data_IF_187831031511
#
_entry.id   IF_187831031511
#
_cell.length_a   1.000
_cell.length_b   1.000
_cell.length_c   1.000
_cell.angle_alpha   90.00
_cell.angle_beta   90.00
_cell.angle_gamma   90.00
#
_symmetry.space_group_name_H-M   'P 1'
#
loop_
_entity.id
_entity.type
_entity.pdbx_description
1 polymer ?
#
# COMPACT_ATOMS: atom_id res chain seq x y z
N UNK A 1 -47.74 48.45 -45.83
CA UNK A 1 -48.40 49.93 -44.87
C UNK A 1 -48.47 48.90 -43.60
N UNK A 2 -47.91 49.30 -42.72
CA UNK A 2 -48.67 48.76 -41.35
C UNK A 2 -47.78 47.18 -40.79
N UNK A 3 -46.55 46.81 -40.55
CA UNK A 3 -46.26 46.93 -39.00
C UNK A 3 -46.33 46.22 -37.93
N UNK A 4 -45.18 45.49 -37.89
CA UNK A 4 -45.15 44.17 -36.75
C UNK A 4 -45.51 44.98 -35.72
N UNK A 5 -46.34 43.38 -34.82
CA UNK A 5 -45.70 43.37 -33.25
C UNK A 5 -45.45 42.26 -32.94
N UNK A 6 -44.07 41.77 -32.71
CA UNK A 6 -43.64 40.90 -32.12
C UNK A 6 -42.61 40.94 -30.88
N UNK A 7 -42.10 42.45 -30.89
CA UNK A 7 -41.23 42.67 -30.33
C UNK A 7 -41.32 43.42 -28.34
N UNK A 8 -42.70 43.36 -28.22
CA UNK A 8 -43.47 43.56 -26.89
C UNK A 8 -43.05 42.55 -25.58
N UNK A 9 -42.63 41.10 -26.03
CA UNK A 9 -43.09 39.96 -25.15
C UNK A 9 -41.76 39.67 -24.35
N UNK A 10 -40.78 40.17 -25.11
CA UNK A 10 -39.28 39.88 -24.16
C UNK A 10 -38.62 41.00 -22.90
N UNK A 11 -39.14 42.30 -22.72
CA UNK A 11 -39.02 43.25 -22.21
C UNK A 11 -39.70 42.61 -19.86
N UNK A 12 -40.96 42.04 -20.40
CA UNK A 12 -41.63 41.62 -19.39
C UNK A 12 -41.76 40.31 -18.08
N UNK A 13 -39.84 39.39 -18.88
CA UNK A 13 -39.55 38.66 -17.88
C UNK A 13 -38.00 38.52 -16.86
N UNK A 14 -37.55 39.93 -18.11
CA UNK A 14 -36.30 40.29 -17.41
C UNK A 14 -36.48 41.09 -16.09
N UNK A 15 -37.73 41.67 -15.17
CA UNK A 15 -37.89 42.42 -13.98
C UNK A 15 -38.19 41.67 -13.07
N UNK A 16 -37.72 40.10 -13.06
CA UNK A 16 -38.27 39.10 -11.31
C UNK A 16 -36.82 38.89 -11.49
N UNK A 17 -35.54 39.26 -12.07
CA UNK A 17 -34.64 39.06 -11.37
C UNK A 17 -33.57 39.88 -10.72
N UNK A 18 -34.05 41.05 -10.35
CA UNK A 18 -33.09 42.25 -9.52
C UNK A 18 -33.70 42.79 -7.47
N UNK A 19 -33.94 41.71 -7.37
CA UNK A 19 -34.77 42.09 -5.87
C UNK A 19 -34.20 41.45 -4.51
N UNK A 20 -32.75 40.45 -5.09
CA UNK A 20 -32.31 39.84 -3.29
C UNK A 20 -31.08 40.48 -3.69
N UNK A 21 -30.34 41.58 -3.43
CA UNK A 21 -29.15 42.32 -3.41
C UNK A 21 -29.37 43.01 -2.43
N UNK A 22 -28.61 42.74 -1.03
CA UNK A 22 -28.96 43.61 -0.10
C UNK A 22 -28.94 43.36 1.42
N UNK A 23 -28.39 42.12 2.01
CA UNK A 23 -27.81 41.85 3.17
C UNK A 23 -26.72 41.79 3.70
N UNK A 24 -26.23 42.75 4.05
CA UNK A 24 -24.64 43.41 4.04
C UNK A 24 -24.42 43.13 5.61
N UNK A 25 -23.85 42.21 5.59
CA UNK A 25 -22.97 41.56 6.74
C UNK A 25 -22.12 42.33 7.04
N UNK A 26 -21.29 42.51 8.18
CA UNK A 26 -20.20 43.78 8.11
C UNK A 26 -18.71 42.69 8.24
N UNK A 27 -17.80 43.37 8.14
CA UNK A 27 -16.70 42.53 8.12
C UNK A 27 -16.02 42.78 9.51
N UNK A 28 -16.28 41.18 10.14
CA UNK A 28 -15.49 40.71 11.56
C UNK A 28 -14.23 40.78 11.32
N UNK A 29 -13.13 41.82 11.07
CA UNK A 29 -11.78 41.96 11.00
C UNK A 29 -11.48 41.18 12.85
N UNK A 30 -10.33 40.38 12.64
CA UNK A 30 -9.22 40.20 13.68
C UNK A 30 -9.06 39.75 14.81
N UNK A 31 -9.53 38.65 15.12
CA UNK A 31 -8.86 37.63 16.50
C UNK A 31 -8.20 36.62 16.28
N UNK A 32 -6.76 36.47 15.61
CA UNK A 32 -5.89 35.23 15.92
C UNK A 32 -5.56 35.49 17.32
N UNK A 33 -6.31 34.86 18.29
CA UNK A 33 -5.85 34.13 19.24
C UNK A 33 -4.47 33.47 19.56
N UNK A 34 -3.71 34.48 19.67
CA UNK A 34 -1.99 34.34 20.51
C UNK A 34 -2.12 34.05 21.48
N UNK A 35 -1.90 32.96 21.46
CA UNK A 35 -1.83 31.94 22.69
C UNK A 35 -1.00 32.96 23.86
N UNK A 36 -1.29 32.91 25.03
CA UNK A 36 -0.91 34.06 26.05
C UNK A 36 0.74 33.38 26.38
N UNK A 37 1.02 34.68 26.40
CA UNK A 37 3.06 34.68 26.71
C UNK A 37 3.59 33.77 27.73
N UNK A 38 2.94 33.16 28.27
CA UNK A 38 3.01 32.99 29.80
C UNK A 38 3.36 31.57 29.48
N UNK A 39 3.92 30.51 28.03
CA UNK A 39 4.58 29.74 28.01
C UNK A 39 5.56 29.43 27.02
N UNK A 40 5.84 30.85 27.20
CA UNK A 40 7.56 30.65 26.33
C UNK A 40 8.75 31.34 27.17
N UNK A 41 8.58 31.32 28.82
CA UNK A 41 9.86 31.40 29.75
C UNK A 41 9.45 30.39 30.67
N UNK A 42 9.45 29.13 30.58
CA UNK A 42 9.43 27.78 31.45
C UNK A 42 10.73 27.12 30.95
N UNK A 43 11.69 27.51 29.92
CA UNK A 43 13.07 26.86 29.78
C UNK A 43 14.25 27.55 29.92
N UNK A 44 14.29 28.70 31.23
CA UNK A 44 15.68 29.43 31.71
C UNK A 44 15.60 29.70 32.81
N UNK A 45 15.61 28.41 33.76
CA UNK A 45 15.57 28.44 35.07
C UNK A 45 15.56 26.84 35.63
N UNK A 46 16.59 26.28 34.83
CA UNK A 46 16.96 24.69 35.36
C UNK A 46 18.07 24.54 34.66
N UNK A 47 19.25 25.32 34.66
CA UNK A 47 20.52 25.16 34.55
C UNK A 47 21.46 25.72 35.53
N UNK A 48 22.63 24.84 36.30
CA UNK A 48 23.08 24.99 37.43
C UNK A 48 22.59 24.81 38.79
N UNK A 49 22.02 22.96 38.37
CA UNK A 49 22.29 22.26 39.59
C UNK A 49 22.13 20.72 39.14
N UNK A 50 22.77 20.17 37.39
CA UNK A 50 22.69 19.08 37.33
C UNK A 50 23.99 18.54 36.88
N UNK A 51 25.13 19.15 37.38
CA UNK A 51 26.46 18.04 36.98
C UNK A 51 27.00 17.33 38.35
N UNK A 52 26.42 16.66 39.09
CA UNK A 52 26.86 16.32 39.89
C UNK A 52 25.88 14.50 40.01
N UNK A 53 24.92 14.78 39.14
CA UNK A 53 23.98 13.71 39.23
C UNK A 53 24.03 12.76 37.80
N UNK A 54 25.26 12.88 36.69
CA UNK A 54 25.47 12.54 35.69
C UNK A 54 26.14 11.49 36.12
N UNK A 55 26.94 11.04 37.54
CA UNK A 55 27.86 10.72 37.67
C UNK A 55 27.55 9.60 38.11
N UNK A 56 26.48 9.96 39.30
CA UNK A 56 25.61 8.65 39.93
C UNK A 56 24.34 7.85 39.12
N UNK A 57 24.01 8.73 38.20
CA UNK A 57 22.83 8.35 36.57
C UNK A 57 23.95 7.32 35.90
N UNK A 58 25.43 7.42 35.66
CA UNK A 58 26.06 6.64 34.62
C UNK A 58 26.95 5.47 35.96
N UNK A 59 26.94 5.57 37.27
CA UNK A 59 27.56 4.67 37.91
C UNK A 59 26.12 3.92 38.16
N UNK A 60 25.18 4.20 37.98
CA UNK A 60 23.62 3.26 38.30
C UNK A 60 23.74 2.24 36.70
N UNK A 61 23.54 3.00 35.63
CA UNK A 61 23.26 2.42 34.25
C UNK A 61 24.51 1.31 34.12
N UNK A 62 25.82 1.90 34.50
CA UNK A 62 26.94 0.66 34.28
C UNK A 62 27.01 -0.19 35.67
N UNK A 63 25.95 -0.57 36.63
CA UNK A 63 25.68 -1.35 37.50
C UNK A 63 24.49 -2.28 36.97
N UNK A 64 23.76 -2.04 35.99
CA UNK A 64 22.75 -2.41 35.10
C UNK A 64 23.83 -3.52 34.11
N UNK A 65 24.49 -4.78 34.85
CA UNK A 65 24.61 -5.43 33.98
C UNK A 65 23.45 -6.09 33.17
N UNK A 66 23.51 -5.79 31.78
CA UNK A 66 22.54 -6.53 30.66
C UNK A 66 22.48 -7.79 30.78
N UNK A 67 21.18 -8.16 31.17
CA UNK A 67 20.89 -9.74 31.63
C UNK A 67 20.45 -10.67 29.94
N UNK A 68 21.42 -9.90 29.23
CA UNK A 68 21.45 -10.74 27.84
C UNK A 68 22.42 -10.96 27.24
N UNK A 69 24.26 -11.12 28.02
CA UNK A 69 25.21 -11.57 27.59
C UNK A 69 25.19 -13.54 28.10
N UNK A 70 23.68 -13.88 28.48
CA UNK A 70 23.52 -15.11 29.30
C UNK A 70 22.77 -15.97 27.93
N UNK A 71 22.61 -15.40 26.89
CA UNK A 71 21.47 -16.08 25.97
C UNK A 71 22.42 -15.90 24.40
N UNK A 72 23.26 -15.17 24.37
CA UNK A 72 24.33 -15.81 23.47
C UNK A 72 25.70 -15.60 23.70
N UNK A 73 25.36 -17.53 23.78
CA UNK A 73 26.70 -18.54 23.88
C UNK A 73 26.28 -19.47 22.89
N UNK A 74 25.76 -19.56 21.81
CA UNK A 74 25.81 -20.49 20.89
C UNK A 74 26.78 -20.05 19.87
N UNK A 75 28.34 -21.18 20.07
CA UNK A 75 28.84 -21.40 18.97
C UNK A 75 28.90 -20.49 17.73
N UNK A 76 30.53 -19.27 17.42
CA UNK A 76 30.74 -19.31 16.22
C UNK A 76 30.96 -21.05 15.48
N UNK A 77 29.52 -21.45 14.91
CA UNK A 77 29.53 -22.19 14.19
C UNK A 77 29.65 -21.80 12.89
N UNK A 78 30.65 -21.75 11.76
CA UNK A 78 30.35 -21.24 10.39
C UNK A 78 28.93 -22.49 10.45
N UNK A 79 27.97 -21.23 10.19
CA UNK A 79 26.64 -21.43 9.90
C UNK A 79 26.59 -21.66 8.67
N UNK A 80 26.11 -23.31 8.25
CA UNK A 80 25.94 -23.20 6.73
C UNK A 80 24.56 -22.50 6.26
N UNK A 81 24.64 -21.37 6.35
CA UNK A 81 23.67 -20.27 6.35
C UNK A 81 22.56 -20.15 5.75
N UNK A 82 21.52 -20.84 6.29
CA UNK A 82 20.17 -21.25 5.74
C UNK A 82 19.95 -19.72 4.61
N UNK A 83 19.66 -20.36 3.74
CA UNK A 83 19.68 -19.48 2.26
C UNK A 83 18.23 -19.29 2.70
N UNK A 84 18.31 -17.60 2.02
CA UNK A 84 16.65 -16.97 2.76
C UNK A 84 16.15 -17.54 1.99
N UNK A 85 14.42 -17.20 2.20
CA UNK A 85 13.29 -17.86 1.49
C UNK A 85 12.45 -16.71 0.91
N UNK A 86 11.72 -16.77 0.34
CA UNK A 86 10.95 -15.75 -0.45
C UNK A 86 10.48 -14.73 1.16
N UNK A 87 9.74 -15.39 1.77
CA UNK A 87 9.05 -14.19 2.84
C UNK A 87 10.21 -13.74 3.89
N UNK A 88 11.53 -13.98 3.24
CA UNK A 88 12.59 -12.77 4.03
C UNK A 88 12.96 -12.24 3.43
N UNK A 89 12.52 -11.85 2.00
CA UNK A 89 13.17 -10.87 0.82
C UNK A 89 12.40 -10.14 0.71
N UNK A 90 10.74 -10.31 0.46
CA UNK A 90 9.67 -9.52 0.44
C UNK A 90 9.60 -7.86 1.04
N UNK A 91 9.96 -8.09 2.32
CA UNK A 91 9.62 -6.89 3.01
C UNK A 91 11.03 -6.47 2.94
N UNK A 92 11.77 -6.57 2.55
CA UNK A 92 13.34 -5.77 2.39
C UNK A 92 13.05 -5.05 1.33
N UNK A 93 12.09 -4.87 0.19
CA UNK A 93 11.81 -4.59 -1.04
C UNK A 93 11.11 -3.29 -0.69
N UNK A 94 11.50 -1.96 -0.67
CA UNK A 94 10.74 -1.10 -0.68
C UNK A 94 9.96 -0.82 -2.02
N UNK A 95 10.11 -1.26 -2.65
CA UNK A 95 9.20 -0.78 -4.45
C UNK A 95 8.00 -1.72 -4.07
N UNK A 96 7.81 -2.81 -3.53
CA UNK A 96 6.98 -3.73 -3.29
C UNK A 96 6.34 -3.85 -2.08
N UNK A 97 6.74 -2.76 -0.97
CA UNK A 97 5.72 -2.55 0.32
C UNK A 97 4.30 -3.00 0.19
N UNK A 98 3.95 -2.64 -0.20
CA UNK A 98 2.39 -2.85 -0.66
C UNK A 98 1.99 -4.05 -0.66
N UNK A 99 2.42 -4.39 -1.63
CA UNK A 99 2.42 -5.99 -1.56
C UNK A 99 2.43 -7.16 -0.79
N UNK A 100 3.81 -6.61 -0.53
CA UNK A 100 4.37 -7.37 0.22
C UNK A 100 3.89 -7.82 1.85
N UNK A 101 3.30 -6.40 2.41
CA UNK A 101 2.49 -6.20 3.28
C UNK A 101 0.93 -6.98 3.19
N UNK A 102 0.44 -7.50 1.44
CA UNK A 102 -1.07 -7.90 1.67
C UNK A 102 -0.67 -9.48 1.88
N UNK A 103 0.16 -10.02 1.60
CA UNK A 103 0.78 -11.53 1.52
C UNK A 103 1.11 -12.39 2.75
N UNK A 104 1.13 -11.32 3.68
CA UNK A 104 1.54 -11.79 5.29
C UNK A 104 -0.30 -11.23 5.56
N UNK A 105 -1.38 -11.55 5.16
CA UNK A 105 -2.42 -11.46 6.03
C UNK A 105 -3.37 -12.51 5.39
N UNK A 106 -3.00 -13.14 4.32
CA UNK A 106 -3.33 -14.60 4.20
C UNK A 106 -2.37 -16.09 4.43
N UNK A 107 -2.96 -16.90 6.03
CA UNK A 107 -2.10 -17.70 6.58
C UNK A 107 -1.51 -18.39 5.30
N UNK A 108 -2.37 -18.83 4.14
CA UNK A 108 -1.65 -19.98 3.00
C UNK A 108 -1.11 -19.52 2.30
N UNK A 109 -0.50 -18.38 2.36
CA UNK A 109 -0.28 -17.59 1.06
C UNK A 109 1.14 -17.16 2.34
N UNK A 110 1.07 -16.91 3.12
CA UNK A 110 2.64 -17.00 4.11
C UNK A 110 3.42 -17.83 4.45
N UNK A 111 2.16 -18.78 4.78
CA UNK A 111 2.68 -20.48 4.98
C UNK A 111 3.77 -20.79 3.67
N UNK A 112 2.86 -20.66 2.57
CA UNK A 112 3.62 -20.77 1.56
C UNK A 112 4.96 -20.29 1.01
N UNK A 113 5.04 -19.49 0.95
CA UNK A 113 6.03 -18.45 1.00
C UNK A 113 7.52 -18.87 1.64
N UNK A 114 6.73 -19.42 3.25
CA UNK A 114 8.13 -19.65 4.09
C UNK A 114 8.76 -20.90 3.95
N UNK A 115 7.82 -21.78 2.91
CA UNK A 115 8.30 -23.02 3.33
C UNK A 115 9.16 -23.52 2.34
N UNK A 116 10.49 -24.09 2.54
CA UNK A 116 11.54 -24.18 1.67
C UNK A 116 11.41 -24.82 0.59
N UNK A 117 10.14 -25.68 1.04
CA UNK A 117 10.29 -26.96 -0.38
C UNK A 117 9.25 -27.05 -1.31
N UNK A 118 8.65 -25.67 -1.44
CA UNK A 118 7.94 -25.31 -2.21
C UNK A 118 8.25 -24.28 -3.07
N UNK A 119 8.47 -24.68 -4.13
CA UNK A 119 9.12 -23.29 -5.41
C UNK A 119 7.70 -22.80 -5.82
N UNK A 120 8.18 -21.34 -5.97
CA UNK A 120 7.40 -20.15 -6.13
C UNK A 120 7.73 -19.18 -7.01
N UNK A 121 7.41 -18.74 -7.59
CA UNK A 121 7.03 -17.52 -8.33
C UNK A 121 6.68 -16.25 -8.03
N UNK A 122 7.21 -15.26 -7.58
CA UNK A 122 6.74 -13.95 -7.02
C UNK A 122 6.86 -13.11 -8.07
N UNK A 123 5.69 -12.89 -8.54
CA UNK A 123 5.01 -11.71 -9.33
C UNK A 123 4.65 -10.74 -8.27
N UNK A 124 5.82 -9.70 -7.96
CA UNK A 124 5.44 -8.39 -7.15
C UNK A 124 5.25 -7.07 -7.87
N UNK A 125 4.05 -6.99 -7.58
CA UNK A 125 3.47 -5.38 -8.71
C UNK A 125 4.38 -4.28 -8.05
N UNK A 126 4.85 -3.62 -8.32
CA UNK A 126 5.28 -2.24 -7.75
C UNK A 126 4.55 -1.26 -6.90
N UNK A 127 4.83 -0.66 -6.24
CA UNK A 127 3.66 0.25 -5.20
C UNK A 127 3.17 1.50 -6.07
N UNK A 128 3.78 1.82 -7.05
CA UNK A 128 3.21 2.56 -8.29
C UNK A 128 2.45 1.75 -8.60
N UNK A 129 2.35 0.55 -9.25
CA UNK A 129 1.62 0.00 -10.12
C UNK A 129 0.02 -0.02 -9.61
N UNK A 130 0.21 -0.56 -8.11
CA UNK A 130 -0.98 -1.14 -7.59
C UNK A 130 -1.40 0.67 -7.27
N UNK A 131 -0.83 1.50 -6.77
CA UNK A 131 -1.38 3.16 -7.00
C UNK A 131 -2.02 3.51 -8.32
N UNK A 132 -1.55 3.19 -9.06
CA UNK A 132 -2.40 3.92 -10.12
C UNK A 132 -3.15 2.82 -10.91
N UNK A 133 -3.89 1.78 -10.09
CA UNK A 133 -5.15 0.93 -10.63
C UNK A 133 -6.14 2.30 -10.53
N UNK A 134 -7.08 1.91 -11.49
CA UNK A 134 -8.28 2.61 -12.10
C UNK A 134 -9.42 1.98 -10.46
N UNK A 135 -8.98 1.35 -9.58
CA UNK A 135 -9.82 1.00 -8.39
C UNK A 135 -9.21 0.15 -7.53
N UNK A 136 -9.71 0.11 -6.54
CA UNK A 136 -8.88 -0.47 -5.53
C UNK A 136 -8.62 -2.14 -5.44
N UNK A 137 -7.54 -2.75 -5.04
CA UNK A 137 -7.28 -4.69 -4.96
C UNK A 137 -8.65 -4.98 -4.46
N UNK A 138 -9.12 -4.45 -3.90
CA UNK A 138 -10.66 -5.21 -3.24
C UNK A 138 -11.45 -5.08 -3.51
N UNK A 139 -11.73 -3.64 -4.32
CA UNK A 139 -13.21 -3.43 -5.25
C UNK A 139 -13.37 -4.34 -6.12
N UNK A 140 -15.08 -4.52 -7.18
CA UNK A 140 -15.26 -6.01 -7.85
C UNK A 140 -16.12 -5.49 -8.30
N UNK A 141 -16.10 -5.13 -9.68
CA UNK A 141 -17.30 -4.66 -10.22
C UNK A 141 -18.52 -5.06 -10.45
N UNK A 142 -18.65 -6.44 -10.23
CA UNK A 142 -19.56 -7.47 -10.07
C UNK A 142 -20.18 -7.21 -8.55
N UNK A 143 -19.40 -7.08 -7.64
CA UNK A 143 -20.12 -6.83 -5.96
C UNK A 143 -20.96 -5.03 -5.75
N UNK A 144 -20.84 -4.45 -6.68
CA UNK A 144 -21.47 -3.36 -6.84
C UNK A 144 -22.45 -3.49 -7.74
N UNK A 145 -22.78 -4.38 -8.48
CA UNK A 145 -23.82 -4.59 -9.60
C UNK A 145 -24.72 -5.88 -8.64
N UNK A 146 -24.34 -6.68 -8.03
CA UNK A 146 -24.63 -7.40 -6.87
C UNK A 146 -25.49 -6.93 -5.59
N UNK A 147 -25.01 -5.97 -5.14
CA UNK A 147 -25.24 -5.19 -3.74
C UNK A 147 -25.26 -4.10 -3.29
N UNK A 148 -25.77 -3.55 -4.51
CA UNK A 148 -25.99 -2.12 -4.92
C UNK A 148 -25.25 -0.86 -4.38
N UNK A 149 -24.04 -1.13 -5.22
CA UNK A 149 -23.01 0.24 -4.98
C UNK A 149 -22.34 0.10 -3.40
N UNK A 150 -22.08 1.31 -3.20
CA UNK A 150 -20.91 1.86 -1.74
C UNK A 150 -21.31 1.00 -1.06
N UNK A 151 -22.58 0.52 -0.77
CA UNK A 151 -23.01 -0.30 0.40
C UNK A 151 -22.33 -2.21 0.11
N UNK A 152 -21.78 -2.41 -1.35
CA UNK A 152 -21.19 -3.49 -1.29
C UNK A 152 -19.85 -4.03 -0.46
N UNK A 153 -19.60 -2.79 0.35
CA UNK A 153 -18.18 -3.18 1.24
C UNK A 153 -18.52 -2.50 2.81
N UNK A 154 -20.23 -2.39 3.02
CA UNK A 154 -20.31 -1.79 4.25
C UNK A 154 -20.75 -3.26 5.21
N UNK A 155 -20.20 -2.86 6.86
CA UNK A 155 -20.19 -3.95 7.38
C UNK A 155 -19.59 -5.50 7.36
N UNK A 156 -19.62 -6.32 8.21
CA UNK A 156 -19.00 -7.33 8.75
C UNK A 156 -18.87 -8.21 7.04
N UNK A 157 -20.38 -8.50 6.68
CA UNK A 157 -20.15 -9.11 5.48
C UNK A 157 -19.26 -8.40 4.15
N UNK A 158 -19.59 -7.17 4.01
CA UNK A 158 -18.55 -6.48 3.19
C UNK A 158 -17.14 -6.60 3.54
N UNK A 159 -16.94 -6.12 4.59
CA UNK A 159 -15.62 -6.58 5.05
C UNK A 159 -14.82 -7.80 4.35
N UNK A 160 -15.45 -8.52 4.47
CA UNK A 160 -15.40 -10.24 4.15
C UNK A 160 -15.23 -10.58 2.85
N UNK A 161 -16.02 -9.63 2.03
CA UNK A 161 -16.50 -9.89 0.80
C UNK A 161 -14.30 -9.13 0.25
N UNK A 162 -14.36 -7.64 0.77
CA UNK A 162 -12.88 -7.12 0.29
C UNK A 162 -11.90 -8.16 0.94
N UNK A 163 -11.81 -8.64 1.66
CA UNK A 163 -10.94 -9.03 2.34
C UNK A 163 -10.56 -10.63 0.96
N UNK A 164 -11.57 -11.69 0.68
CA UNK A 164 -11.76 -12.28 -0.14
C UNK A 164 -10.78 -11.34 -1.86
N UNK A 165 -11.29 -10.45 -1.98
CA UNK A 165 -10.92 -9.86 -3.20
C UNK A 165 -9.34 -9.74 -3.15
N UNK A 166 -8.72 -9.30 -1.88
CA UNK A 166 -7.80 -9.31 -1.70
C UNK A 166 -6.91 -10.53 -2.06
N UNK A 167 -7.31 -11.62 -1.37
CA UNK A 167 -6.89 -12.84 -1.17
C UNK A 167 -6.47 -12.99 -2.80
N UNK A 168 -7.65 -13.27 -3.56
CA UNK A 168 -7.77 -13.36 -4.92
C UNK A 168 -6.89 -12.53 -5.76
N UNK A 169 -6.38 -11.34 -5.08
CA UNK A 169 -5.36 -10.32 -6.03
C UNK A 169 -4.63 -11.21 -6.07
N UNK A 170 -3.43 -11.55 -4.63
CA UNK A 170 -2.45 -11.99 -3.77
C UNK A 170 -2.42 -13.26 -4.31
N UNK A 171 -3.35 -13.82 -4.86
CA UNK A 171 -2.99 -15.65 -5.85
C UNK A 171 -2.71 -15.29 -6.85
N UNK A 172 -2.89 -14.29 -7.70
CA UNK A 172 -3.31 -14.12 -9.38
C UNK A 172 -1.51 -14.04 -9.32
N UNK A 173 -1.09 -13.22 -8.40
CA UNK A 173 0.84 -12.77 -8.72
C UNK A 173 1.53 -13.92 -8.23
N UNK A 174 0.98 -14.87 -7.59
CA UNK A 174 1.68 -16.22 -7.14
C UNK A 174 1.73 -17.15 -8.39
N UNK A 175 2.49 -17.80 -8.75
CA UNK A 175 3.20 -19.25 -9.43
C UNK A 175 3.64 -20.07 -8.57
N UNK A 176 3.00 -21.56 -8.80
CA UNK A 176 3.45 -22.19 -7.58
C UNK A 176 4.47 -23.08 -8.28
N UNK A 177 5.37 -22.27 -9.13
CA UNK A 177 6.84 -23.53 -9.61
C UNK A 177 7.58 -22.04 -9.63
N UNK A 178 8.96 -22.64 -9.46
CA UNK A 178 10.00 -21.83 -10.18
C UNK A 178 11.47 -23.18 -10.38
N UNK A 179 11.99 -23.00 -11.38
CA UNK A 179 12.47 -21.90 -12.31
C UNK A 179 10.95 -22.00 -13.37
N UNK A 180 10.71 -20.88 -13.42
CA UNK A 180 9.76 -20.58 -14.57
C UNK A 180 9.69 -20.37 -16.19
N UNK A 181 10.29 -21.23 -16.94
CA UNK A 181 10.68 -20.95 -18.36
C UNK A 181 10.24 -20.05 -18.90
N UNK A 182 10.79 -19.26 -19.92
CA UNK A 182 10.28 -19.02 -21.00
C UNK A 182 9.19 -19.71 -21.81
N UNK A 183 7.86 -18.92 -22.46
CA UNK A 183 6.94 -19.48 -23.45
C UNK A 183 6.12 -20.81 -22.60
N UNK A 184 6.68 -21.70 -20.97
CA UNK A 184 5.46 -22.06 -20.49
C UNK A 184 4.26 -21.56 -19.78
N UNK A 185 3.39 -21.72 -20.28
CA UNK A 185 2.08 -21.58 -19.54
C UNK A 185 1.81 -22.32 -18.08
N UNK A 186 1.69 -21.26 -17.36
CA UNK A 186 1.31 -21.34 -15.81
C UNK A 186 0.33 -21.09 -15.51
N UNK A 187 -0.43 -21.81 -14.41
CA UNK A 187 -1.52 -21.73 -13.52
C UNK A 187 -1.18 -20.90 -12.51
N UNK A 188 -1.37 -20.02 -11.86
CA UNK A 188 -1.31 -19.24 -10.68
C UNK A 188 -2.38 -19.64 -9.40
N UNK A 189 -1.44 -19.57 -8.26
CA UNK A 189 -2.53 -19.68 -7.09
C UNK A 189 -4.25 -19.61 -7.70
N UNK A 190 -4.32 -18.34 -8.19
CA UNK A 190 -5.82 -17.50 -8.01
C UNK A 190 -6.39 -18.22 -9.63
N UNK A 191 -5.78 -19.21 -10.21
CA UNK A 191 -6.52 -19.71 -11.29
C UNK A 191 -6.24 -19.03 -12.96
N UNK A 192 -5.66 -17.87 -12.88
CA UNK A 192 -5.12 -17.30 -13.93
C UNK A 192 -4.17 -18.20 -14.52
N UNK A 193 -3.71 -18.10 -16.00
CA UNK A 193 -3.42 -18.97 -17.10
C UNK A 193 -2.23 -17.65 -17.46
N UNK A 194 -0.83 -17.45 -17.28
CA UNK A 194 0.21 -16.84 -17.27
C UNK A 194 1.45 -17.53 -18.36
N UNK A 195 1.29 -16.76 -19.49
CA UNK A 195 3.24 -17.44 -20.28
C UNK A 195 3.82 -15.79 -19.63
N UNK A 196 5.46 -16.00 -19.56
CA UNK A 196 5.80 -14.84 -20.20
C UNK A 196 6.86 -15.32 -21.57
N UNK A 197 7.40 -14.09 -22.19
CA UNK A 197 7.82 -13.97 -23.12
C UNK A 197 9.14 -12.88 -23.07
N UNK A 198 10.13 -12.98 -23.86
CA UNK A 198 11.37 -12.34 -24.13
C UNK A 198 10.94 -11.05 -25.38
N UNK A 199 11.16 -9.80 -25.26
CA UNK A 199 11.34 -9.20 -26.63
C UNK A 199 12.54 -8.51 -26.57
N UNK A 200 13.63 -8.25 -27.68
CA UNK A 200 14.46 -7.81 -27.13
C UNK A 200 15.20 -8.51 -25.21
N UNK A 201 15.50 -6.88 -24.88
CA UNK A 201 16.28 -7.11 -23.93
C UNK A 201 15.02 -7.01 -22.36
N UNK A 202 13.55 -6.89 -23.17
CA UNK A 202 12.34 -7.03 -21.93
C UNK A 202 12.00 -8.06 -21.89
N UNK A 203 10.92 -8.39 -20.90
CA UNK A 203 10.59 -9.51 -19.99
C UNK A 203 8.73 -8.99 -20.23
N UNK A 204 8.23 -9.96 -21.04
CA UNK A 204 6.67 -9.41 -20.54
C UNK A 204 5.66 -10.61 -20.10
N UNK A 205 4.69 -10.59 -19.52
CA UNK A 205 3.65 -12.04 -18.94
C UNK A 205 2.70 -11.02 -19.27
N UNK A 206 1.85 -12.24 -19.73
CA UNK A 206 0.49 -12.06 -20.79
C UNK A 206 -0.24 -13.23 -20.20
N UNK A 207 -1.54 -13.10 -20.29
CA UNK A 207 -1.72 -11.82 -21.05
C UNK A 207 -2.03 -10.47 -20.10
N UNK A 208 -2.02 -9.59 -20.90
CA UNK A 208 -1.78 -8.12 -20.69
C UNK A 208 -0.54 -7.52 -20.84
N UNK A 209 0.34 -7.69 -21.23
CA UNK A 209 1.47 -7.65 -21.64
C UNK A 209 2.17 -6.76 -20.91
N UNK A 210 1.98 -7.07 -19.34
CA UNK A 210 2.59 -6.56 -18.18
C UNK A 210 4.20 -6.89 -18.28
N UNK A 211 4.93 -6.08 -18.20
CA UNK A 211 6.49 -5.59 -18.43
C UNK A 211 6.60 -5.92 -16.99
N UNK A 212 8.56 -6.66 -16.81
CA UNK A 212 8.96 -7.12 -15.62
C UNK A 212 9.93 -6.04 -15.68
N UNK A 213 9.90 -5.11 -14.55
CA UNK A 213 10.76 -4.14 -14.77
C UNK A 213 12.14 -5.08 -14.43
N UNK A 214 12.37 -5.86 -13.49
CA UNK A 214 13.57 -6.75 -13.26
C UNK A 214 12.91 -8.39 -12.30
N UNK A 215 14.11 -9.12 -12.57
CA UNK A 215 13.96 -10.08 -11.20
C UNK A 215 15.00 -10.01 -10.06
N UNK A 216 14.46 -9.40 -8.94
CA UNK A 216 15.05 -8.83 -7.56
C UNK A 216 15.96 -9.80 -7.41
N UNK A 217 15.61 -11.50 -6.72
CA UNK A 217 16.28 -11.91 -6.33
C UNK A 217 15.61 -13.41 -6.37
N UNK A 218 16.82 -14.71 -6.48
CA UNK A 218 16.59 -15.51 -6.80
C UNK A 218 17.35 -16.46 -5.36
N UNK A 219 15.88 -17.35 -4.51
CA UNK A 219 15.98 -17.49 -3.61
C UNK A 219 15.75 -19.66 -3.01
N UNK A 220 15.95 -19.80 -2.10
CA UNK A 220 16.26 -21.18 -1.55
C UNK A 220 14.53 -22.09 -2.62
N UNK A 221 13.58 -21.14 -2.11
CA UNK A 221 12.00 -21.78 -2.71
C UNK A 221 11.46 -21.04 -3.85
N UNK A 222 12.68 -20.13 -4.43
CA UNK A 222 11.68 -19.45 -5.46
C UNK A 222 12.33 -18.56 -5.95
N UNK A 223 11.90 -17.47 -7.02
CA UNK A 223 12.22 -16.47 -7.61
C UNK A 223 11.40 -15.06 -7.35
N UNK A 224 11.28 -13.91 -6.99
CA UNK A 224 10.82 -12.89 -7.29
C UNK A 224 10.78 -11.47 -8.19
N UNK A 225 9.79 -11.51 -8.73
CA UNK A 225 9.64 -10.44 -9.82
C UNK A 225 9.07 -9.31 -9.74
N UNK A 226 9.75 -7.91 -10.03
CA UNK A 226 9.23 -7.02 -9.86
C UNK A 226 8.06 -6.79 -10.95
N UNK A 227 7.29 -5.93 -11.33
CA UNK A 227 6.47 -6.14 -12.10
C UNK A 227 6.18 -4.31 -12.32
N UNK A 228 5.99 -3.84 -13.57
CA UNK A 228 5.98 -2.37 -13.92
C UNK A 228 4.42 -2.45 -14.03
N UNK A 229 3.63 -3.45 -14.02
CA UNK A 229 1.81 -3.35 -14.22
C UNK A 229 1.67 -4.66 -13.23
N UNK A 230 0.13 -5.00 -12.96
CA UNK A 230 -0.61 -5.80 -12.32
C UNK A 230 -0.79 -7.09 -12.59
N UNK A 231 -1.05 -8.30 -12.42
CA UNK A 231 -1.93 -9.06 -13.09
C UNK A 231 -3.19 -9.31 -13.11
N UNK A 232 -3.69 -9.31 -13.86
CA UNK A 232 -5.43 -9.41 -14.17
C UNK A 232 -5.65 -10.36 -13.35
N UNK A 233 -6.95 -10.53 -12.23
CA UNK A 233 -7.39 -11.29 -11.63
C UNK A 233 -8.70 -11.16 -11.32
N UNK A 234 -9.79 -12.18 -11.51
CA UNK A 234 -11.38 -12.50 -11.31
C UNK A 234 -11.99 -12.07 -9.62
#
# INVERSE_FOLDING_TARGET
MRRTPLVLSVIAFCFIASVIANLSLPPRFSLRKRLPRSLVDILHLRHEQGLQDDTELRNWLSKQQPVMNKLFSSSSREDDSEKPVVSDVLPKNRAINIFASLTRQFEPIESRLNDPSKNITVLAPRNSAIQSLPRKPWENPEDYEKFGGVSAYEGQEGEDRAKQNLQRFVEAHIIPTSPWREGEEMETLGGEKLKWNKNGDRIYIQPGNVEVDNIAETVTNGELWILNGVINYR
#
